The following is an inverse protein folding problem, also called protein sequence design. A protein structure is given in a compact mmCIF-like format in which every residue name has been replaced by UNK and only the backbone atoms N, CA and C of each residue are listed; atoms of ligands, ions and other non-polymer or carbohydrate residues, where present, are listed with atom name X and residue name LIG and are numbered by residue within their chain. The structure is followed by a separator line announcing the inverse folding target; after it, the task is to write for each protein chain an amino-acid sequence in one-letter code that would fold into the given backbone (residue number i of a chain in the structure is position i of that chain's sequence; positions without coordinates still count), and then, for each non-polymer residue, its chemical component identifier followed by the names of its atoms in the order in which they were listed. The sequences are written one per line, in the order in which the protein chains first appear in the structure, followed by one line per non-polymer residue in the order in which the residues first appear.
data_IF_230301586693
#
_entry.id   IF_230301586693
#
_cell.length_a   1.000
_cell.length_b   1.000
_cell.length_c   1.000
_cell.angle_alpha   90.00
_cell.angle_beta   90.00
_cell.angle_gamma   90.00
#
_symmetry.space_group_name_H-M   'P 1'
#
loop_
_entity.id
_entity.type
_entity.pdbx_description
1 polymer ?
#
# COMPACT_ATOMS: atom_id res chain seq x y z
N UNK A 1 30.19 61.54 -2.09
CA UNK A 1 28.92 61.22 -2.59
C UNK A 1 27.99 62.54 -2.50
N UNK A 2 27.35 62.69 -3.82
CA UNK A 2 26.68 63.91 -4.05
C UNK A 2 25.05 63.53 -4.34
N UNK A 3 23.83 64.22 -3.64
CA UNK A 3 22.69 64.09 -3.65
C UNK A 3 22.34 63.32 -5.23
N UNK A 4 22.72 63.84 -6.40
CA UNK A 4 22.63 63.14 -7.25
C UNK A 4 23.10 62.39 -7.84
N UNK A 5 24.27 62.18 -7.10
CA UNK A 5 24.83 60.51 -7.43
C UNK A 5 23.63 59.11 -6.33
N UNK A 6 23.52 59.62 -5.39
CA UNK A 6 22.20 58.80 -4.35
C UNK A 6 21.15 58.59 -5.46
N UNK A 7 20.40 59.70 -5.87
CA UNK A 7 19.25 59.64 -6.63
C UNK A 7 19.31 58.48 -7.95
N UNK A 8 20.79 58.84 -9.39
CA UNK A 8 20.49 57.78 -10.20
C UNK A 8 21.47 56.43 -9.41
N UNK A 9 21.61 56.11 -8.27
CA UNK A 9 21.62 54.70 -8.11
C UNK A 9 20.47 54.07 -7.64
N UNK A 10 19.32 55.14 -7.03
CA UNK A 10 18.05 54.46 -6.60
C UNK A 10 17.55 54.51 -7.90
N UNK A 11 17.52 55.14 -8.93
CA UNK A 11 16.41 54.74 -9.81
C UNK A 11 16.93 53.56 -10.57
N UNK A 12 18.72 53.15 -10.94
CA UNK A 12 19.02 52.54 -11.05
C UNK A 12 19.01 51.24 -10.30
N UNK A 13 18.80 51.12 -9.23
CA UNK A 13 17.86 49.84 -8.57
C UNK A 13 16.59 49.73 -8.35
N UNK A 14 15.67 50.62 -8.40
CA UNK A 14 14.32 50.67 -8.37
C UNK A 14 13.85 50.43 -9.84
N UNK A 15 14.57 50.69 -11.32
CA UNK A 15 14.06 50.50 -12.00
C UNK A 15 14.56 48.93 -13.14
N UNK A 16 15.77 49.05 -12.80
CA UNK A 16 16.72 47.68 -13.23
C UNK A 16 16.59 46.23 -12.23
N UNK A 17 17.51 46.65 -11.00
CA UNK A 17 18.19 45.55 -10.26
C UNK A 17 16.79 45.22 -9.53
N UNK A 18 15.84 45.59 -8.85
CA UNK A 18 14.60 45.33 -8.06
C UNK A 18 14.02 44.22 -9.44
N UNK A 19 13.53 44.73 -10.45
CA UNK A 19 12.35 43.79 -11.34
C UNK A 19 13.59 42.76 -11.62
N UNK A 20 14.64 42.88 -12.01
CA UNK A 20 15.68 41.86 -12.28
C UNK A 20 15.84 40.63 -10.94
N UNK A 21 15.84 40.88 -10.06
CA UNK A 21 15.86 40.03 -8.75
C UNK A 21 14.60 39.47 -8.73
N UNK A 22 13.38 40.39 -8.64
CA UNK A 22 11.91 39.42 -8.38
C UNK A 22 11.43 38.34 -9.81
N UNK A 23 12.17 38.54 -10.64
CA UNK A 23 11.62 37.88 -12.46
C UNK A 23 12.80 36.60 -11.99
N UNK A 24 14.22 36.83 -11.70
CA UNK A 24 15.22 35.64 -10.95
C UNK A 24 14.54 34.53 -9.82
N UNK A 25 13.99 35.47 -8.76
CA UNK A 25 13.16 34.93 -7.45
C UNK A 25 12.22 34.44 -7.80
N UNK A 26 11.19 34.73 -9.11
CA UNK A 26 10.20 34.16 -9.11
C UNK A 26 10.15 33.05 -10.20
N UNK A 27 11.01 33.08 -11.04
CA UNK A 27 11.66 31.89 -11.89
C UNK A 27 11.81 30.90 -10.96
N UNK A 28 12.75 31.31 -9.89
CA UNK A 28 13.51 29.67 -8.92
C UNK A 28 12.21 29.27 -7.99
N UNK A 29 10.97 29.78 -7.48
CA UNK A 29 10.17 29.70 -6.81
C UNK A 29 9.15 28.55 -7.90
N UNK A 30 9.05 29.00 -9.01
CA UNK A 30 8.08 28.65 -10.03
C UNK A 30 8.61 26.44 -10.43
N UNK A 31 9.89 26.97 -10.53
CA UNK A 31 10.52 25.25 -10.65
C UNK A 31 10.48 24.43 -9.41
N UNK A 32 10.82 25.42 -7.91
CA UNK A 32 10.56 24.64 -6.61
C UNK A 32 9.13 24.33 -6.69
N UNK A 33 7.86 25.37 -6.90
CA UNK A 33 6.64 24.76 -6.73
C UNK A 33 6.07 23.67 -7.65
N UNK A 34 6.54 23.53 -9.22
CA UNK A 34 6.66 22.49 -10.08
C UNK A 34 7.22 21.26 -9.78
N UNK A 35 8.76 21.53 -9.07
CA UNK A 35 9.36 20.57 -8.18
C UNK A 35 8.37 19.26 -7.06
N UNK A 36 8.17 20.22 -6.22
CA UNK A 36 7.40 19.82 -4.98
C UNK A 36 5.60 19.42 -5.59
N UNK A 37 4.85 20.23 -6.64
CA UNK A 37 3.98 19.27 -6.83
C UNK A 37 4.00 17.89 -7.52
N UNK A 38 5.08 17.98 -8.09
CA UNK A 38 5.75 16.52 -8.98
C UNK A 38 5.63 15.31 -7.55
N UNK A 39 6.06 15.84 -7.04
CA UNK A 39 7.15 14.70 -5.89
C UNK A 39 5.69 14.56 -4.93
N UNK A 40 4.87 15.37 -4.26
CA UNK A 40 3.87 15.67 -3.40
C UNK A 40 2.62 15.44 -3.51
N UNK A 41 1.58 14.74 -3.55
CA UNK A 41 0.68 14.50 -3.82
C UNK A 41 -0.40 14.96 -2.18
N UNK A 42 -1.11 16.13 -2.33
CA UNK A 42 -1.98 16.54 -1.44
C UNK A 42 -2.89 15.47 -1.93
N UNK A 43 -3.01 14.79 -0.16
CA UNK A 43 -4.10 14.17 0.16
C UNK A 43 -5.06 14.64 1.18
N UNK A 44 -6.40 14.58 1.02
CA UNK A 44 -7.39 15.09 2.16
C UNK A 44 -7.43 13.97 2.57
N UNK A 45 -8.06 13.82 4.08
CA UNK A 45 -8.90 12.71 4.69
C UNK A 45 -10.11 13.25 5.12
N UNK A 46 -11.09 12.65 4.77
CA UNK A 46 -12.58 12.54 5.15
C UNK A 46 -12.89 12.75 6.96
N UNK A 47 -13.61 13.37 7.38
CA UNK A 47 -13.96 12.67 8.93
C UNK A 47 -14.25 11.41 9.03
N UNK A 48 -14.13 10.45 10.22
CA UNK A 48 -14.60 9.10 9.66
C UNK A 48 -13.94 8.17 9.41
N UNK A 49 -12.55 8.58 8.82
CA UNK A 49 -11.41 7.37 7.82
C UNK A 49 -10.38 7.69 9.13
N UNK A 50 -10.18 6.62 8.71
CA UNK A 50 -8.88 5.75 10.00
C UNK A 50 -7.46 5.97 8.92
N UNK A 51 -6.49 6.75 9.80
CA UNK A 51 -5.31 6.98 9.54
C UNK A 51 -4.49 6.67 10.64
N UNK A 52 -2.64 6.12 10.36
CA UNK A 52 -2.25 6.02 10.87
C UNK A 52 -1.19 7.73 11.30
N UNK A 53 -0.78 7.66 12.28
CA UNK A 53 0.01 9.03 12.56
C UNK A 53 1.22 8.69 12.73
N UNK A 54 2.54 9.28 12.01
CA UNK A 54 3.57 9.17 12.20
C UNK A 54 4.27 10.27 13.60
N UNK A 55 5.16 9.34 14.12
CA UNK A 55 5.98 9.93 15.06
C UNK A 55 6.72 10.69 15.18
N UNK A 56 7.34 11.82 15.81
CA UNK A 56 8.67 12.45 15.65
C UNK A 56 9.35 11.97 16.36
N UNK A 57 9.27 11.44 17.30
CA UNK A 57 10.18 10.58 18.46
C UNK A 57 10.34 9.06 18.24
N UNK A 58 11.02 8.45 18.01
CA UNK A 58 10.84 7.04 18.06
C UNK A 58 11.68 6.50 19.01
N UNK A 59 11.18 5.64 19.96
CA UNK A 59 11.60 5.59 21.31
C UNK A 59 13.25 4.17 21.19
N UNK A 60 12.74 3.41 20.03
CA UNK A 60 13.74 2.47 19.42
C UNK A 60 14.05 2.55 18.17
N UNK A 61 15.02 1.86 17.63
CA UNK A 61 15.35 1.82 15.64
C UNK A 61 14.40 0.93 15.56
N UNK A 62 13.65 0.24 15.94
CA UNK A 62 12.69 -0.71 15.75
C UNK A 62 11.29 -0.48 16.20
N UNK A 63 11.17 0.30 16.47
CA UNK A 63 9.80 1.06 16.67
C UNK A 63 9.17 1.44 15.55
N UNK A 64 7.75 0.90 15.50
CA UNK A 64 7.08 1.56 13.86
C UNK A 64 7.05 2.86 13.76
N UNK A 65 7.66 3.29 13.00
CA UNK A 65 7.41 4.87 12.32
C UNK A 65 6.08 5.71 12.57
N UNK A 66 5.00 4.59 12.22
CA UNK A 66 3.22 4.89 12.05
C UNK A 66 2.95 4.29 13.46
N UNK A 67 2.18 4.79 14.31
CA UNK A 67 1.27 4.57 15.15
C UNK A 67 0.05 4.69 14.31
N UNK A 68 -0.94 3.30 15.52
CA UNK A 68 -2.46 3.09 15.57
C UNK A 68 -2.75 3.49 14.14
N UNK A 69 -4.58 2.88 13.96
CA UNK A 69 -5.39 3.26 13.63
C UNK A 69 -6.15 4.28 14.33
N UNK A 70 -6.03 5.35 13.58
CA UNK A 70 -6.54 6.97 14.61
C UNK A 70 -7.96 6.83 13.89
N UNK A 71 -8.86 7.30 14.30
CA UNK A 71 -9.95 7.67 13.72
C UNK A 71 -10.17 9.46 13.37
N UNK A 72 -9.92 9.84 12.07
CA UNK A 72 -10.09 11.43 11.88
C UNK A 72 -11.44 11.77 12.30
N UNK A 73 -11.30 12.72 13.39
CA UNK A 73 -12.41 13.57 13.78
C UNK A 73 -12.77 15.10 13.07
N UNK A 74 -12.18 15.41 13.05
CA UNK A 74 -12.31 16.86 11.84
C UNK A 74 -11.08 17.31 11.33
N UNK A 75 -11.13 18.25 10.15
CA UNK A 75 -9.97 19.09 9.83
C UNK A 75 -10.42 20.56 10.43
N UNK A 76 -9.47 20.90 11.20
CA UNK A 76 -9.25 22.55 11.53
C UNK A 76 -9.11 23.42 10.78
N UNK A 77 -9.57 24.64 10.78
CA UNK A 77 -9.33 25.64 9.82
C UNK A 77 -8.19 26.21 8.92
N UNK A 78 -7.24 25.43 9.69
CA UNK A 78 -5.38 25.90 9.57
C UNK A 78 -4.89 24.63 8.54
N UNK A 79 -5.81 23.47 8.40
CA UNK A 79 -5.77 22.15 7.51
C UNK A 79 -5.23 20.81 8.22
N UNK A 80 -4.77 20.94 9.34
CA UNK A 80 -4.53 19.87 10.54
C UNK A 80 -5.63 19.19 11.06
N UNK A 81 -5.24 17.93 11.31
CA UNK A 81 -6.26 17.30 11.76
C UNK A 81 -6.77 16.64 13.28
N UNK A 82 -7.38 16.54 14.14
CA UNK A 82 -7.43 16.00 15.24
C UNK A 82 -8.10 14.36 14.78
N UNK A 83 -7.19 13.91 15.69
CA UNK A 83 -7.32 12.21 15.50
C UNK A 83 -8.24 11.76 17.05
N UNK A 84 -8.77 10.32 17.14
CA UNK A 84 -9.30 10.18 17.80
C UNK A 84 -8.79 8.32 18.32
N UNK A 85 -8.26 7.83 19.23
CA UNK A 85 -7.95 6.69 19.48
C UNK A 85 -9.49 5.76 19.85
N UNK A 86 -8.99 4.50 19.83
CA UNK A 86 -9.94 3.30 19.77
C UNK A 86 -10.34 3.71 21.26
N UNK A 87 -9.92 4.24 22.34
CA UNK A 87 -10.70 4.64 23.63
C UNK A 87 -11.55 5.69 23.92
N UNK A 88 -11.81 6.04 22.38
CA UNK A 88 -12.58 7.51 22.22
C UNK A 88 -11.54 8.70 22.63
N UNK A 89 -10.68 8.52 23.26
CA UNK A 89 -9.90 9.67 23.74
C UNK A 89 -9.34 10.67 22.73
N UNK A 90 -9.22 11.99 22.31
CA UNK A 90 -9.09 12.72 21.31
C UNK A 90 -7.05 12.67 21.57
N UNK A 91 -6.51 12.51 20.77
CA UNK A 91 -4.93 12.59 20.62
C UNK A 91 -4.79 14.34 20.75
N UNK A 92 -3.99 14.68 22.26
CA UNK A 92 -3.56 16.01 22.48
C UNK A 92 -2.94 16.71 21.26
N UNK A 93 -2.46 16.22 20.46
CA UNK A 93 -1.77 16.96 19.31
C UNK A 93 -2.45 17.13 17.96
N UNK A 94 -2.57 18.03 17.06
CA UNK A 94 -3.27 17.73 15.98
C UNK A 94 -1.95 17.68 14.94
N UNK A 95 -2.26 16.78 13.98
CA UNK A 95 -1.49 16.60 12.71
C UNK A 95 -1.61 16.90 11.34
N UNK A 96 -0.52 17.42 10.00
CA UNK A 96 -0.52 17.54 9.69
C UNK A 96 -1.09 16.88 8.39
N UNK A 97 -1.49 16.58 7.04
CA UNK A 97 -1.39 15.98 6.08
C UNK A 97 -0.75 15.05 6.11
N UNK A 98 0.67 15.67 5.73
CA UNK A 98 1.74 14.65 5.52
C UNK A 98 2.41 13.60 6.68
N UNK A 99 2.07 13.80 7.68
CA UNK A 99 2.47 13.02 9.31
C UNK A 99 0.84 11.79 9.33
N UNK A 100 0.41 11.66 8.35
CA UNK A 100 -1.18 10.89 8.18
C UNK A 100 -0.91 9.93 7.03
N UNK A 101 -0.90 8.19 7.45
CA UNK A 101 -1.07 7.71 6.38
C UNK A 101 -3.12 6.68 5.84
N UNK A 102 -3.58 7.08 4.89
CA UNK A 102 -4.73 6.41 4.65
C UNK A 102 -4.53 4.65 5.19
N UNK A 103 -5.24 4.26 6.37
CA UNK A 103 -5.60 2.75 6.33
C UNK A 103 -6.94 2.39 5.69
N UNK A 104 -6.20 1.75 4.86
CA UNK A 104 -7.73 1.06 3.09
C UNK A 104 -7.39 -0.30 3.61
N UNK A 105 -6.76 -0.87 4.62
CA UNK A 105 -7.11 -2.32 4.52
C UNK A 105 -7.02 -3.39 5.60
N UNK A 106 -7.00 -3.03 6.66
CA UNK A 106 -6.85 -3.61 8.03
C UNK A 106 -7.81 -3.78 9.00
N UNK A 107 -9.05 -2.58 9.05
CA UNK A 107 -10.57 -2.26 9.51
C UNK A 107 -11.52 -2.74 8.40
N UNK A 108 -11.58 -2.70 7.29
CA UNK A 108 -12.68 -2.88 6.56
C UNK A 108 -12.62 -4.32 6.59
N UNK A 109 -11.58 -5.18 6.75
CA UNK A 109 -11.72 -7.09 6.36
C UNK A 109 -11.85 -7.18 7.99
N UNK A 110 -11.77 -6.87 8.71
CA UNK A 110 -11.88 -7.09 10.25
C UNK A 110 -13.66 -7.31 10.06
N UNK A 111 -14.39 -6.65 9.89
CA UNK A 111 -16.32 -6.37 9.67
C UNK A 111 -16.46 -8.06 8.69
N UNK A 112 -15.57 -8.25 7.33
CA UNK A 112 -15.67 -9.01 5.97
C UNK A 112 -15.67 -10.27 7.72
N UNK A 113 -16.62 -11.33 7.65
CA UNK A 113 -16.63 -12.49 8.07
C UNK A 113 -16.04 -13.39 7.57
N UNK A 114 -14.67 -13.84 7.63
CA UNK A 114 -14.11 -14.46 7.57
C UNK A 114 -14.09 -15.80 7.91
N UNK A 115 -14.06 -17.08 7.15
CA UNK A 115 -14.29 -18.53 7.85
C UNK A 115 -13.38 -19.08 7.18
N UNK A 116 -13.12 -20.40 8.01
CA UNK A 116 -12.05 -21.16 7.62
C UNK A 116 -12.76 -21.81 6.26
N UNK A 117 -11.41 -22.41 5.93
CA UNK A 117 -11.26 -23.24 4.15
C UNK A 117 -11.53 -25.32 4.92
N UNK A 118 -12.07 -26.01 5.00
CA UNK A 118 -11.64 -27.22 4.98
C UNK A 118 -11.32 -27.58 3.96
N UNK A 119 -11.71 -27.34 2.55
CA UNK A 119 -11.43 -27.94 1.41
C UNK A 119 -11.82 -27.89 0.34
N UNK A 120 -11.13 -27.68 -0.71
CA UNK A 120 -11.91 -27.11 -2.11
C UNK A 120 -11.91 -28.51 -2.86
N UNK A 121 -13.32 -28.34 -3.33
CA UNK A 121 -13.80 -29.85 -3.76
C UNK A 121 -13.60 -29.44 -5.19
N UNK A 122 -14.12 -28.58 -6.36
CA UNK A 122 -13.80 -28.47 -7.29
C UNK A 122 -13.28 -27.02 -7.87
N UNK A 123 -12.98 -26.66 -8.80
CA UNK A 123 -12.74 -25.40 -9.69
C UNK A 123 -13.61 -25.32 -11.33
N UNK A 124 -13.77 -24.28 -11.61
CA UNK A 124 -14.41 -24.02 -13.08
C UNK A 124 -13.38 -22.92 -13.60
N UNK A 125 -13.18 -22.68 -14.71
CA UNK A 125 -12.86 -21.85 -15.51
C UNK A 125 -14.20 -21.18 -15.97
N UNK A 126 -14.32 -19.92 -15.78
CA UNK A 126 -14.94 -19.05 -16.75
C UNK A 126 -14.55 -18.00 -17.41
N UNK A 127 -14.96 -16.81 -18.39
CA UNK A 127 -14.64 -16.40 -19.14
C UNK A 127 -14.05 -15.06 -18.13
N UNK A 128 -14.46 -14.46 -16.53
CA UNK A 128 -14.29 -13.64 -15.59
C UNK A 128 -12.90 -14.32 -14.77
N UNK A 129 -12.97 -15.37 -14.78
CA UNK A 129 -11.75 -16.39 -14.47
C UNK A 129 -12.06 -17.38 -13.96
N UNK A 130 -10.88 -17.58 -12.85
CA UNK A 130 -10.94 -19.25 -11.99
C UNK A 130 -12.22 -19.06 -11.17
N UNK A 131 -13.24 -19.96 -10.86
CA UNK A 131 -14.03 -19.84 -9.33
C UNK A 131 -14.09 -21.08 -8.85
N UNK A 132 -13.18 -20.96 -7.15
CA UNK A 132 -13.65 -22.38 -6.73
C UNK A 132 -14.95 -23.07 -5.91
N UNK A 133 -15.02 -23.68 -5.83
CA UNK A 133 -16.13 -24.39 -4.88
C UNK A 133 -15.45 -24.97 -3.47
N UNK A 134 -15.94 -24.35 -2.25
CA UNK A 134 -15.16 -24.36 -1.25
C UNK A 134 -16.09 -25.15 0.07
N UNK A 135 -15.61 -26.16 0.65
CA UNK A 135 -15.98 -26.44 1.50
C UNK A 135 -16.02 -25.53 3.10
N UNK A 136 -16.66 -25.28 3.56
CA UNK A 136 -16.58 -24.63 5.21
C UNK A 136 -16.14 -25.58 6.07
N UNK A 137 -15.20 -25.68 7.10
CA UNK A 137 -15.12 -26.32 8.36
C UNK A 137 -16.22 -25.68 9.20
N UNK A 138 -16.75 -27.13 9.71
CA UNK A 138 -18.16 -26.72 10.54
C UNK A 138 -19.25 -26.69 10.23
N UNK A 139 -19.64 -26.25 8.53
CA UNK A 139 -20.61 -26.14 8.32
C UNK A 139 -20.85 -27.15 6.85
N UNK A 140 -22.11 -28.12 7.05
CA UNK A 140 -22.86 -29.05 6.00
C UNK A 140 -22.61 -28.67 4.53
N UNK A 141 -22.86 -29.68 3.48
CA UNK A 141 -23.10 -29.01 2.13
C UNK A 141 -23.18 -28.65 1.56
N UNK A 142 -24.59 -27.97 2.31
CA UNK A 142 -25.67 -27.34 1.52
C UNK A 142 -24.85 -25.18 1.44
N UNK A 143 -24.11 -25.17 2.65
CA UNK A 143 -23.23 -23.97 2.41
C UNK A 143 -22.34 -23.69 1.76
N UNK A 144 -22.07 -24.66 0.93
CA UNK A 144 -20.51 -24.55 -0.15
C UNK A 144 -20.89 -23.45 -1.28
N UNK A 145 -20.14 -22.59 -1.07
CA UNK A 145 -20.12 -21.49 -1.95
C UNK A 145 -18.70 -21.63 -3.11
N UNK A 146 -19.04 -20.69 -4.64
CA UNK A 146 -18.29 -20.68 -5.39
C UNK A 146 -17.49 -19.09 -5.05
N UNK A 147 -16.08 -19.02 -4.78
CA UNK A 147 -15.30 -17.88 -4.23
C UNK A 147 -14.09 -17.97 -5.52
N UNK A 148 -13.87 -16.25 -6.04
CA UNK A 148 -13.06 -15.92 -6.89
C UNK A 148 -11.65 -16.02 -5.82
N UNK A 149 -10.43 -16.64 -6.76
CA UNK A 149 -9.10 -16.81 -6.17
C UNK A 149 -8.08 -15.62 -5.50
N UNK A 150 -9.14 -14.11 -5.46
CA UNK A 150 -8.98 -12.99 -4.83
C UNK A 150 -9.00 -12.75 -3.40
N UNK A 151 -10.78 -13.72 -3.60
CA UNK A 151 -11.41 -14.23 -2.15
C UNK A 151 -10.22 -14.96 -0.96
N UNK A 152 -9.48 -15.36 -1.24
CA UNK A 152 -8.40 -16.16 -0.63
C UNK A 152 -7.37 -15.52 0.28
N UNK A 153 -7.79 -15.38 1.86
CA UNK A 153 -6.33 -14.85 2.67
C UNK A 153 -5.08 -15.64 2.17
N UNK A 154 -4.86 -16.72 1.39
CA UNK A 154 -3.80 -18.04 1.81
C UNK A 154 -3.96 -18.43 0.48
N UNK A 155 -2.88 -19.03 -0.45
CA UNK A 155 -2.65 -19.64 -1.62
C UNK A 155 -2.76 -20.91 -1.21
N UNK A 156 -2.44 -21.50 0.19
CA UNK A 156 -2.32 -22.74 0.66
C UNK A 156 -3.14 -23.68 0.23
N UNK A 157 -3.88 -23.28 0.41
CA UNK A 157 -5.54 -24.07 -0.23
C UNK A 157 -5.86 -24.28 -1.49
N UNK A 158 -5.29 -23.42 -2.31
CA UNK A 158 -5.10 -23.50 -3.82
C UNK A 158 -3.95 -24.47 -4.16
N UNK A 159 -2.72 -24.16 -3.89
CA UNK A 159 -2.00 -25.27 -3.83
C UNK A 159 -2.23 -26.44 -3.07
N UNK A 160 -2.54 -27.05 -2.53
CA UNK A 160 -2.92 -28.52 -2.03
C UNK A 160 -3.88 -29.17 -3.28
N UNK A 161 -4.61 -28.35 -3.50
CA UNK A 161 -5.92 -28.49 -4.20
C UNK A 161 -5.14 -29.27 -5.87
N UNK A 162 -4.68 -27.99 -6.39
CA UNK A 162 -3.36 -28.11 -7.57
C UNK A 162 -3.11 -29.49 -7.32
N UNK A 163 -1.97 -29.44 -6.33
CA UNK A 163 -0.91 -30.43 -6.31
C UNK A 163 -1.85 -31.57 -6.20
N UNK A 164 -3.22 -31.94 -5.55
CA UNK A 164 -3.75 -33.11 -5.56
C UNK A 164 -4.45 -33.69 -6.87
N UNK A 165 -4.98 -32.76 -7.83
CA UNK A 165 -4.87 -32.99 -8.76
C UNK A 165 -4.08 -33.24 -10.00
N UNK A 166 -2.88 -32.43 -9.98
CA UNK A 166 -1.68 -33.34 -10.62
C UNK A 166 -1.51 -34.06 -10.08
N UNK A 167 -1.49 -34.98 -9.19
CA UNK A 167 -0.88 -36.33 -8.87
C UNK A 167 -2.12 -37.32 -9.19
N UNK A 168 -3.56 -36.94 -9.61
CA UNK A 168 -4.61 -37.87 -10.13
C UNK A 168 -4.34 -37.84 -11.48
N UNK A 169 -3.72 -37.16 -12.72
CA UNK A 169 -3.79 -36.67 -13.66
C UNK A 169 -2.78 -37.29 -14.26
N UNK A 170 -3.14 -38.71 -15.10
CA UNK A 170 -1.75 -39.22 -15.73
C UNK A 170 -1.18 -39.08 -16.52
N UNK A 171 -1.26 -38.26 -17.17
CA UNK A 171 -0.28 -37.20 -18.19
C UNK A 171 1.00 -36.64 -17.00
N UNK A 172 0.37 -35.89 -15.82
CA UNK A 172 1.53 -35.57 -15.78
C UNK A 172 2.26 -35.85 -14.76
N UNK A 173 2.07 -37.32 -14.46
CA UNK A 173 2.60 -38.27 -13.54
C UNK A 173 3.59 -38.72 -14.50
N UNK A 174 3.43 -39.14 -15.69
CA UNK A 174 4.03 -39.69 -16.81
C UNK A 174 4.89 -38.61 -17.01
N UNK A 175 4.82 -37.37 -16.77
CA UNK A 175 5.92 -35.99 -17.00
C UNK A 175 6.90 -36.26 -16.11
N UNK A 176 6.46 -36.57 -14.89
CA UNK A 176 7.41 -36.15 -13.82
C UNK A 176 8.08 -37.52 -13.47
N UNK A 177 7.75 -38.84 -13.94
CA UNK A 177 8.52 -40.17 -14.05
C UNK A 177 9.58 -39.91 -15.22
N UNK A 178 9.03 -39.30 -16.53
CA UNK A 178 10.46 -38.82 -17.14
C UNK A 178 11.48 -37.95 -17.16
N UNK A 179 11.19 -36.80 -16.00
CA UNK A 179 11.99 -35.74 -15.52
C UNK A 179 12.78 -36.46 -14.16
N UNK A 180 12.00 -37.38 -13.57
CA UNK A 180 13.23 -37.69 -12.45
C UNK A 180 14.04 -39.01 -13.30
N UNK A 181 14.06 -39.60 -14.07
CA UNK A 181 14.47 -40.29 -15.31
C UNK A 181 15.76 -39.52 -15.39
N UNK A 182 15.62 -38.22 -15.86
CA UNK A 182 16.40 -37.84 -16.85
C UNK A 182 17.51 -36.94 -15.93
N UNK A 183 16.98 -36.71 -14.45
CA UNK A 183 17.85 -35.97 -13.11
C UNK A 183 18.92 -37.36 -12.75
N UNK A 184 17.95 -38.79 -12.36
CA UNK A 184 18.87 -39.46 -12.11
C UNK A 184 20.27 -40.22 -13.06
N UNK A 185 19.68 -40.05 -14.17
CA UNK A 185 20.85 -40.55 -15.06
C UNK A 185 21.93 -39.11 -15.08
N UNK A 186 21.01 -38.02 -14.94
CA UNK A 186 22.58 -37.15 -15.08
C UNK A 186 23.42 -37.09 -13.37
N UNK A 187 22.58 -37.76 -12.86
CA UNK A 187 23.40 -37.43 -11.48
C UNK A 187 24.28 -38.71 -11.57
N UNK A 188 23.95 -40.16 -11.94
CA UNK A 188 24.82 -41.30 -12.20
C UNK A 188 26.15 -40.78 -12.91
N UNK A 189 25.76 -40.33 -14.15
CA UNK A 189 27.19 -39.73 -14.93
C UNK A 189 28.23 -38.57 -14.22
N UNK A 190 27.50 -37.38 -13.34
CA UNK A 190 28.30 -36.76 -12.45
C UNK A 190 29.19 -37.85 -12.01
N UNK A 191 28.44 -38.87 -10.91
CA UNK A 191 29.30 -39.50 -9.67
C UNK A 191 30.36 -40.76 -10.54
N UNK A 192 30.61 -41.33 -11.80
CA UNK A 192 31.44 -41.77 -12.81
C UNK A 192 32.28 -41.07 -13.30
N UNK A 193 32.33 -39.71 -12.80
CA UNK A 193 33.49 -38.31 -13.11
C UNK A 193 34.31 -38.38 -11.90
#
# INVERSE_FOLDING_TARGET
MSEEDLEKRIAYLTNLVYPAIAQKSQETQQRMIELFNRTHKMVEFLPGSYVMAKEDIVEGKLDPKYKGPYLVLRRTEFGSYELQDATKTTLPRNYAPEQLKKVTQALDRANEESFEVQAILSHRDTMEGKRYLVKWKGYDASHNSEIAPEDFDSPAMMTRYHKQQRRHNPYARRQQERRDDQAQKRADKRRQR
#
